data_IF_989386241211
#
_entry.id   IF_989386241211
#
_cell.length_a   1.000
_cell.length_b   1.000
_cell.length_c   1.000
_cell.angle_alpha   90.00
_cell.angle_beta   90.00
_cell.angle_gamma   90.00
#
_symmetry.space_group_name_H-M   'P 1'
#
loop_
_entity.id
_entity.type
_entity.pdbx_description
1 polymer ?
#
# COMPACT_ATOMS: atom_id res chain seq x y z
N UNK A 1 32.57 -4.04 -12.36
CA UNK A 1 31.97 -4.89 -13.74
C UNK A 1 30.68 -4.78 -13.80
N UNK A 2 29.53 -4.02 -12.85
CA UNK A 2 28.45 -3.98 -12.71
C UNK A 2 27.35 -3.36 -12.75
N UNK A 3 27.57 -2.71 -14.58
CA UNK A 3 27.01 -1.44 -14.99
C UNK A 3 26.48 -2.12 -16.10
N UNK A 4 25.94 -2.76 -16.75
CA UNK A 4 25.19 -2.92 -17.90
C UNK A 4 24.09 -3.23 -17.39
N UNK A 5 23.03 -2.27 -18.11
CA UNK A 5 21.37 -1.96 -18.16
C UNK A 5 21.36 -3.66 -18.16
N UNK A 6 20.27 -4.36 -17.56
CA UNK A 6 19.53 -5.82 -18.24
C UNK A 6 18.89 -5.45 -19.63
N UNK A 7 19.82 -6.55 -20.46
CA UNK A 7 19.05 -6.51 -21.87
C UNK A 7 17.59 -6.78 -21.94
N UNK A 8 16.68 -6.46 -21.97
CA UNK A 8 15.50 -7.30 -22.47
C UNK A 8 14.67 -8.06 -23.98
N UNK A 9 14.33 -8.61 -23.80
CA UNK A 9 13.46 -9.08 -25.19
C UNK A 9 12.01 -9.15 -25.24
N UNK A 10 10.97 -9.14 -26.22
CA UNK A 10 9.32 -9.30 -26.09
C UNK A 10 9.58 -10.59 -26.72
N UNK A 11 9.05 -11.39 -26.03
CA UNK A 11 8.51 -13.13 -25.94
C UNK A 11 7.18 -13.12 -26.46
N UNK A 12 6.18 -12.31 -26.15
CA UNK A 12 4.46 -12.21 -26.02
C UNK A 12 3.87 -11.37 -26.10
N UNK A 13 3.03 -11.03 -27.32
CA UNK A 13 1.88 -10.42 -27.07
C UNK A 13 0.66 -10.41 -26.50
N UNK A 14 0.29 -9.79 -25.82
CA UNK A 14 -0.96 -10.08 -24.66
C UNK A 14 -2.12 -9.36 -24.75
N UNK A 15 -1.99 -8.17 -25.27
CA UNK A 15 -3.15 -6.88 -25.24
C UNK A 15 -2.32 -5.87 -26.59
N UNK A 16 -3.27 -4.65 -26.98
CA UNK A 16 -2.68 -4.08 -27.91
C UNK A 16 -1.85 -3.26 -27.35
N UNK A 17 -0.50 -3.20 -28.06
CA UNK A 17 0.82 -2.99 -28.03
C UNK A 17 1.30 -3.57 -26.09
N UNK A 18 0.72 -4.60 -25.78
CA UNK A 18 1.25 -4.75 -23.99
C UNK A 18 1.74 -6.30 -24.51
N UNK A 19 2.95 -6.39 -23.69
CA UNK A 19 3.77 -7.69 -23.95
C UNK A 19 4.13 -7.99 -23.11
N UNK A 20 4.43 -9.65 -22.81
CA UNK A 20 5.48 -10.26 -22.06
C UNK A 20 6.46 -10.00 -22.20
N UNK A 21 7.62 -9.69 -21.67
CA UNK A 21 9.51 -10.00 -21.98
C UNK A 21 10.13 -10.65 -20.79
N UNK A 22 11.23 -10.96 -21.31
CA UNK A 22 12.45 -11.88 -20.54
C UNK A 22 13.96 -10.81 -20.38
N UNK A 23 14.49 -10.96 -19.64
CA UNK A 23 15.97 -10.94 -19.67
C UNK A 23 16.76 -11.51 -19.98
N UNK A 24 16.84 -10.88 -20.81
CA UNK A 24 18.22 -11.68 -22.16
C UNK A 24 19.45 -12.64 -21.34
N UNK A 25 19.28 -14.43 -21.48
CA UNK A 25 20.08 -15.17 -20.35
C UNK A 25 19.39 -15.07 -19.11
N UNK A 26 18.51 -14.90 -19.04
CA UNK A 26 18.08 -15.59 -17.87
C UNK A 26 17.37 -16.77 -17.35
N UNK A 27 18.44 -17.68 -17.09
CA UNK A 27 17.80 -19.14 -16.50
C UNK A 27 16.76 -19.17 -16.10
N UNK A 28 16.45 -18.77 -15.22
CA UNK A 28 15.30 -18.99 -14.35
C UNK A 28 14.24 -18.52 -15.39
N UNK A 29 13.84 -17.85 -16.04
CA UNK A 29 12.74 -17.43 -17.23
C UNK A 29 11.53 -16.74 -16.60
N UNK A 30 12.30 -15.45 -15.51
CA UNK A 30 11.45 -14.70 -14.98
C UNK A 30 10.58 -13.66 -16.06
N UNK A 31 9.32 -13.39 -15.80
CA UNK A 31 8.62 -12.74 -16.91
C UNK A 31 8.47 -11.30 -16.53
N UNK A 32 8.13 -10.11 -17.85
CA UNK A 32 8.17 -9.03 -17.43
C UNK A 32 6.56 -8.34 -17.82
N UNK A 33 6.42 -7.31 -17.63
CA UNK A 33 5.42 -6.76 -18.32
C UNK A 33 5.89 -5.44 -19.08
N UNK A 34 5.79 -5.39 -20.57
CA UNK A 34 6.35 -4.56 -21.32
C UNK A 34 5.02 -3.63 -21.58
N UNK A 35 5.23 -2.36 -21.47
CA UNK A 35 4.08 -1.44 -22.33
C UNK A 35 4.25 -0.63 -23.16
N UNK A 36 4.17 0.27 -23.68
CA UNK A 36 4.71 1.14 -24.59
C UNK A 36 4.96 2.44 -23.50
N UNK A 37 6.03 2.95 -23.75
CA UNK A 37 6.57 4.24 -22.83
C UNK A 37 5.51 5.07 -23.39
N UNK A 38 4.74 5.50 -22.40
CA UNK A 38 4.17 6.71 -22.47
C UNK A 38 5.06 8.22 -22.76
N UNK A 39 6.60 8.10 -22.96
CA UNK A 39 7.61 8.88 -23.24
C UNK A 39 8.04 8.67 -24.70
N UNK A 40 7.07 7.56 -25.63
CA UNK A 40 7.67 7.42 -27.09
C UNK A 40 6.63 8.18 -27.78
N UNK A 41 6.88 8.66 -29.18
CA UNK A 41 6.03 9.35 -29.63
C UNK A 41 4.95 8.28 -30.94
N UNK A 42 3.66 8.54 -30.72
CA UNK A 42 3.09 8.18 -31.91
C UNK A 42 2.80 9.90 -31.99
N UNK A 43 3.10 10.10 -33.32
CA UNK A 43 2.65 10.57 -34.48
C UNK A 43 0.96 10.99 -35.08
N UNK A 44 0.35 11.55 -34.20
CA UNK A 44 -1.13 11.75 -34.76
C UNK A 44 -1.23 13.12 -35.24
N UNK A 45 -1.44 13.63 -36.37
CA UNK A 45 -1.51 14.77 -36.68
C UNK A 45 -3.16 14.50 -36.47
N UNK A 46 -3.66 16.07 -35.46
CA UNK A 46 -4.68 16.45 -34.99
C UNK A 46 -4.27 17.43 -33.46
N UNK A 47 -4.80 19.04 -33.72
CA UNK A 47 -4.23 19.44 -32.51
C UNK A 47 -5.56 19.06 -31.48
N UNK A 48 -4.79 18.55 -30.00
CA UNK A 48 -5.32 18.86 -28.66
C UNK A 48 -4.48 19.48 -27.90
N UNK A 49 -4.96 19.65 -26.51
CA UNK A 49 -4.30 19.88 -25.41
C UNK A 49 -3.40 18.62 -24.84
N UNK A 50 -3.91 17.81 -24.87
CA UNK A 50 -3.39 16.08 -24.52
C UNK A 50 -2.26 16.13 -24.82
N UNK A 51 -1.65 16.61 -25.95
CA UNK A 51 -1.00 16.29 -26.81
C UNK A 51 -0.19 17.36 -26.64
N UNK A 52 0.01 18.57 -26.24
CA UNK A 52 1.00 19.36 -25.73
C UNK A 52 1.96 18.65 -24.48
N UNK A 53 0.51 18.47 -23.45
CA UNK A 53 0.91 17.85 -22.30
C UNK A 53 1.67 17.09 -22.54
N UNK A 54 1.32 15.28 -23.59
CA UNK A 54 2.60 14.23 -24.02
C UNK A 54 3.59 14.82 -24.45
N UNK A 55 3.96 15.85 -25.34
CA UNK A 55 5.16 16.16 -25.87
C UNK A 55 6.06 16.83 -25.02
N UNK A 56 5.19 17.71 -23.68
CA UNK A 56 5.73 18.27 -22.27
C UNK A 56 6.63 17.15 -21.86
N UNK A 57 6.02 16.41 -21.25
CA UNK A 57 6.06 15.19 -20.77
C UNK A 57 7.43 14.19 -20.80
N UNK A 58 6.70 13.81 -22.38
CA UNK A 58 8.17 13.57 -23.18
C UNK A 58 9.43 14.00 -23.11
N UNK A 59 9.72 15.51 -22.93
CA UNK A 59 10.22 16.50 -23.35
C UNK A 59 11.00 16.32 -21.59
N UNK A 60 10.21 16.19 -20.90
CA UNK A 60 10.53 15.89 -19.14
C UNK A 60 11.32 14.76 -19.28
N UNK A 61 10.96 13.92 -19.54
CA UNK A 61 11.35 12.27 -19.29
C UNK A 61 12.41 11.37 -20.27
N UNK A 62 12.69 11.94 -21.43
CA UNK A 62 13.64 11.67 -22.69
C UNK A 62 14.86 12.45 -22.43
N UNK A 63 14.34 14.10 -21.77
CA UNK A 63 15.46 15.26 -22.30
C UNK A 63 16.06 15.31 -21.09
N UNK A 64 15.42 15.46 -20.10
CA UNK A 64 15.55 15.74 -18.85
C UNK A 64 16.04 14.48 -17.86
N UNK A 65 15.80 13.06 -18.55
CA UNK A 65 16.37 11.94 -17.85
C UNK A 65 15.17 11.35 -17.21
N UNK A 66 14.41 12.08 -16.51
CA UNK A 66 13.11 11.78 -15.43
C UNK A 66 12.54 10.08 -15.50
N UNK A 67 12.57 9.93 -16.71
CA UNK A 67 12.53 8.11 -16.78
C UNK A 67 13.54 7.66 -15.88
N UNK A 68 14.57 8.12 -15.83
CA UNK A 68 15.41 7.45 -14.84
C UNK A 68 15.15 7.54 -13.06
N UNK A 69 14.85 8.93 -12.88
CA UNK A 69 14.38 9.72 -11.39
C UNK A 69 13.06 8.96 -11.42
N UNK A 70 11.97 8.62 -11.64
CA UNK A 70 10.85 7.68 -11.49
C UNK A 70 11.16 6.21 -11.85
N UNK A 71 12.12 5.51 -12.44
CA UNK A 71 12.54 4.58 -11.92
C UNK A 71 13.36 4.04 -10.73
N UNK A 72 13.96 4.61 -10.23
CA UNK A 72 14.68 5.24 -9.12
C UNK A 72 13.62 5.08 -7.88
N UNK A 73 12.97 5.70 -8.01
CA UNK A 73 11.38 6.43 -6.92
C UNK A 73 10.77 5.04 -6.67
N UNK A 74 10.54 4.29 -8.03
CA UNK A 74 9.96 2.77 -7.65
C UNK A 74 10.68 1.90 -7.93
N UNK A 75 11.87 1.91 -7.53
CA UNK A 75 12.56 1.00 -7.00
C UNK A 75 12.55 0.28 -5.85
N UNK A 76 11.90 -0.36 -5.26
CA UNK A 76 11.33 -1.14 -3.60
C UNK A 76 10.94 -2.30 -4.07
N UNK A 77 11.40 -3.36 -2.95
CA UNK A 77 10.40 -4.53 -3.18
C UNK A 77 8.71 -4.89 -3.05
N UNK A 78 8.82 -3.71 -2.77
CA UNK A 78 6.86 -3.96 -1.94
C UNK A 78 6.16 -3.25 -2.85
N UNK A 79 6.89 -2.62 -4.24
CA UNK A 79 6.25 -1.37 -5.00
C UNK A 79 6.83 -1.63 -6.56
N UNK A 80 5.54 -2.05 -7.15
CA UNK A 80 5.35 -2.21 -8.71
C UNK A 80 6.53 -1.42 -9.47
N UNK A 81 7.25 -2.20 -9.57
CA UNK A 81 8.68 -1.58 -10.16
C UNK A 81 9.01 -1.30 -11.72
N UNK A 82 9.19 -0.18 -12.24
CA UNK A 82 10.32 -0.22 -13.58
C UNK A 82 11.66 -1.39 -13.83
N UNK A 83 11.42 -2.53 -14.20
CA UNK A 83 12.95 -3.14 -14.11
C UNK A 83 13.81 -2.72 -15.20
N UNK A 84 13.25 -1.96 -16.67
CA UNK A 84 14.24 -1.41 -17.32
C UNK A 84 13.34 -0.75 -18.67
N UNK A 85 13.84 -0.67 -19.93
CA UNK A 85 13.34 -0.29 -20.87
C UNK A 85 13.78 -1.36 -22.03
N UNK A 86 13.21 -1.17 -23.13
CA UNK A 86 13.79 -1.66 -24.35
C UNK A 86 13.26 -0.86 -25.62
N UNK A 87 13.80 -0.86 -26.75
CA UNK A 87 13.47 -0.38 -27.97
C UNK A 87 13.47 -1.39 -28.99
N UNK A 88 12.04 -1.42 -29.48
CA UNK A 88 11.75 -2.52 -30.52
C UNK A 88 11.33 -1.55 -31.48
N UNK A 89 12.15 -2.12 -32.83
CA UNK A 89 11.61 -1.52 -34.44
C UNK A 89 10.41 -2.16 -34.66
N UNK A 90 9.21 -1.68 -35.04
CA UNK A 90 8.03 -2.00 -35.57
C UNK A 90 8.60 -2.35 -37.14
N UNK A 91 8.67 -3.85 -37.29
CA UNK A 91 8.37 -3.85 -39.33
C UNK A 91 7.24 -3.61 -39.45
N UNK A 92 6.37 -3.17 -40.27
CA UNK A 92 5.54 -3.15 -41.18
C UNK A 92 5.84 -3.82 -42.21
N UNK A 93 5.13 -5.05 -43.10
CA UNK A 93 5.59 -5.36 -44.39
C UNK A 93 5.41 -4.23 -45.51
N UNK A 94 5.03 -2.90 -45.33
CA UNK A 94 4.36 -1.85 -46.21
C UNK A 94 5.04 -0.54 -46.03
N UNK A 95 6.49 -0.38 -44.68
CA UNK A 95 7.00 1.01 -44.88
C UNK A 95 8.52 1.00 -46.05
N UNK A 96 8.59 1.95 -46.61
CA UNK A 96 9.63 2.67 -47.38
C UNK A 96 11.01 2.85 -46.38
N UNK A 97 11.80 2.72 -46.72
CA UNK A 97 13.45 2.67 -45.53
C UNK A 97 13.38 4.03 -44.99
N UNK A 98 12.49 5.02 -45.20
CA UNK A 98 12.99 5.92 -44.04
C UNK A 98 12.01 6.25 -43.10
N UNK A 99 10.72 5.64 -43.12
CA UNK A 99 10.04 5.72 -41.78
C UNK A 99 10.21 4.17 -40.74
N UNK A 100 11.21 4.17 -40.34
CA UNK A 100 11.82 3.90 -38.83
C UNK A 100 11.09 3.99 -38.08
N UNK A 101 10.14 3.44 -37.95
CA UNK A 101 9.12 4.07 -36.02
C UNK A 101 10.04 2.66 -35.31
N UNK A 102 10.95 3.26 -34.29
CA UNK A 102 11.22 2.55 -32.85
C UNK A 102 10.52 3.09 -32.10
N UNK A 103 9.61 1.65 -31.46
CA UNK A 103 9.27 1.98 -30.34
C UNK A 103 9.61 1.62 -29.12
N UNK A 104 9.86 2.90 -28.23
CA UNK A 104 10.19 2.56 -26.89
C UNK A 104 9.16 1.89 -25.83
N UNK A 105 9.55 0.73 -25.13
CA UNK A 105 8.80 0.32 -24.30
C UNK A 105 9.40 0.39 -22.71
N UNK A 106 9.00 0.25 -21.58
CA UNK A 106 9.23 -0.11 -20.13
C UNK A 106 8.52 -1.13 -19.96
N UNK A 107 9.50 -1.67 -19.30
CA UNK A 107 9.28 -3.20 -18.47
C UNK A 107 9.34 -2.83 -17.13
N UNK A 108 8.69 -3.45 -16.79
CA UNK A 108 7.52 -3.73 -15.31
C UNK A 108 7.69 -5.23 -14.82
N UNK A 109 7.25 -4.91 -13.27
CA UNK A 109 7.22 -6.46 -12.83
C UNK A 109 6.03 -6.88 -13.50
N UNK A 110 6.10 -8.26 -13.45
CA UNK A 110 4.94 -9.26 -13.59
C UNK A 110 4.33 -9.58 -12.51
N UNK A 111 3.55 -8.77 -12.21
CA UNK A 111 2.57 -9.59 -10.55
C UNK A 111 1.24 -10.76 -11.30
N UNK A 112 2.13 -11.91 -11.31
CA UNK A 112 1.37 -12.76 -12.35
C UNK A 112 0.77 -13.57 -11.22
N UNK A 113 0.38 -13.49 -10.27
CA UNK A 113 -0.63 -13.92 -9.33
C UNK A 113 -1.91 -13.07 -8.85
N UNK A 114 -2.25 -12.25 -9.68
CA UNK A 114 -3.42 -11.31 -9.67
C UNK A 114 -2.89 -10.15 -8.74
N UNK A 115 -4.34 -9.61 -8.06
CA UNK A 115 -4.25 -8.32 -6.90
C UNK A 115 -5.07 -9.34 -6.02
N UNK A 116 -4.88 -8.50 -4.86
CA UNK A 116 -5.90 -8.73 -3.60
C UNK A 116 -7.41 -9.11 -3.97
N UNK A 117 -8.28 -8.16 -4.65
CA UNK A 117 -9.40 -8.15 -5.43
C UNK A 117 -9.85 -9.22 -5.50
N UNK A 118 -9.19 -10.15 -6.86
CA UNK A 118 -9.21 -11.16 -6.85
C UNK A 118 -9.15 -12.30 -5.99
N UNK A 119 -8.31 -12.12 -5.34
CA UNK A 119 -8.56 -13.17 -4.32
C UNK A 119 -9.50 -13.52 -3.38
N UNK A 120 -10.43 -11.96 -2.74
CA UNK A 120 -11.21 -11.72 -2.56
C UNK A 120 -12.17 -12.31 -3.12
N UNK A 121 -12.17 -12.46 -4.66
CA UNK A 121 -13.59 -13.00 -5.18
C UNK A 121 -13.06 -14.65 -5.31
N UNK A 122 -11.80 -14.78 -5.43
CA UNK A 122 -11.68 -15.94 -5.91
C UNK A 122 -12.14 -17.37 -4.06
N UNK A 123 -12.44 -16.59 -3.07
CA UNK A 123 -12.40 -17.04 -2.15
C UNK A 123 -13.72 -16.31 -1.24
N UNK A 124 -14.71 -16.60 -1.22
CA UNK A 124 -16.20 -15.40 -0.72
C UNK A 124 -15.88 -15.62 0.90
N UNK A 125 -16.56 -14.89 1.61
CA UNK A 125 -16.49 -15.03 2.93
C UNK A 125 -17.85 -15.96 3.36
N UNK A 126 -17.64 -16.64 4.62
CA UNK A 126 -18.81 -17.30 5.06
C UNK A 126 -18.78 -16.96 6.62
N UNK A 127 -17.65 -16.53 7.00
CA UNK A 127 -17.62 -16.90 8.29
C UNK A 127 -16.86 -15.28 8.47
N UNK A 128 -17.34 -14.18 9.34
CA UNK A 128 -16.35 -12.79 10.06
C UNK A 128 -15.51 -12.89 10.95
N UNK A 129 -15.82 -14.34 11.38
CA UNK A 129 -14.42 -14.53 12.68
C UNK A 129 -13.32 -15.20 12.24
N UNK A 130 -12.92 -15.54 10.96
CA UNK A 130 -12.20 -16.20 10.10
C UNK A 130 -11.88 -15.99 8.68
N UNK A 131 -11.12 -15.33 8.11
CA UNK A 131 -11.16 -15.11 6.74
C UNK A 131 -10.37 -15.85 6.30
N UNK A 132 -9.20 -15.11 5.68
CA UNK A 132 -8.28 -15.43 5.53
C UNK A 132 -6.99 -16.18 5.92
N UNK A 133 -5.71 -16.76 6.06
CA UNK A 133 -4.83 -17.16 7.18
C UNK A 133 -3.84 -16.00 7.74
N UNK A 134 -4.15 -15.99 8.72
CA UNK A 134 -3.36 -15.08 9.65
C UNK A 134 -1.63 -14.87 9.05
N UNK A 135 -0.57 -15.66 8.29
CA UNK A 135 0.04 -15.81 7.79
C UNK A 135 0.37 -14.84 6.30
N UNK A 136 -0.88 -15.06 5.37
CA UNK A 136 -1.28 -14.21 4.57
C UNK A 136 -1.29 -12.82 5.19
N UNK A 137 -2.13 -12.67 6.38
CA UNK A 137 -2.42 -11.00 6.66
C UNK A 137 -1.51 -10.42 7.22
N UNK A 138 -0.03 -11.43 7.55
CA UNK A 138 1.37 -10.58 7.84
C UNK A 138 1.87 -10.16 6.73
N UNK A 139 2.10 -11.17 5.68
CA UNK A 139 2.36 -11.01 4.55
C UNK A 139 2.27 -9.27 3.79
N UNK A 140 0.84 -9.27 3.91
CA UNK A 140 0.22 -8.26 3.20
C UNK A 140 0.30 -6.64 3.93
N UNK A 141 0.58 -7.09 5.40
CA UNK A 141 0.40 -5.98 6.46
C UNK A 141 2.20 -5.62 6.41
N UNK A 142 2.98 -6.42 6.13
CA UNK A 142 4.48 -6.11 6.07
C UNK A 142 4.67 -5.25 5.26
N UNK A 143 4.30 -5.93 3.86
CA UNK A 143 4.61 -5.06 2.59
C UNK A 143 4.04 -3.80 2.04
N UNK A 144 2.65 -3.90 2.61
CA UNK A 144 2.32 -2.16 2.56
C UNK A 144 2.81 -1.45 3.36
N UNK A 145 3.25 -1.87 4.72
CA UNK A 145 4.18 -1.01 5.68
C UNK A 145 5.29 -0.70 5.42
N UNK A 146 5.80 -1.53 4.73
CA UNK A 146 7.34 -1.21 4.25
C UNK A 146 7.30 0.14 3.07
N UNK A 147 6.33 -0.38 1.73
CA UNK A 147 6.05 0.69 0.83
C UNK A 147 5.90 1.77 1.40
N UNK A 148 4.94 2.03 2.59
CA UNK A 148 4.58 3.54 2.45
C UNK A 148 5.27 4.18 3.66
N UNK A 149 6.36 3.43 3.93
CA UNK A 149 7.80 3.88 4.95
C UNK A 149 8.57 4.50 3.75
N UNK A 150 8.92 3.62 2.64
CA UNK A 150 9.76 4.28 1.35
C UNK A 150 9.00 5.28 1.06
N UNK A 151 7.63 5.16 0.75
CA UNK A 151 7.14 6.52 -0.43
C UNK A 151 7.17 7.72 0.52
N UNK A 152 6.54 7.58 2.26
CA UNK A 152 6.58 8.56 2.70
C UNK A 152 7.57 9.33 3.32
N UNK A 153 8.46 8.44 4.17
CA UNK A 153 10.37 8.51 5.01
C UNK A 153 11.14 8.80 4.32
N UNK A 154 11.26 7.62 2.51
CA UNK A 154 12.19 7.58 2.12
C UNK A 154 13.46 6.66 3.03
N UNK A 155 12.56 5.69 3.94
CA UNK A 155 13.45 4.85 4.28
C UNK A 155 13.07 3.37 3.90
N UNK A 156 14.09 2.83 3.86
CA UNK A 156 14.26 1.15 3.32
C UNK A 156 14.79 0.13 4.64
N UNK A 157 14.04 -0.54 4.68
CA UNK A 157 14.74 -1.90 5.56
C UNK A 157 15.87 -2.27 5.01
N UNK A 158 17.18 -2.11 5.57
CA UNK A 158 18.38 -3.29 4.99
C UNK A 158 18.43 -4.23 6.12
N UNK A 159 19.14 -5.26 5.12
CA UNK A 159 19.52 -6.93 5.97
C UNK A 159 21.08 -6.57 6.08
N UNK A 160 21.64 -6.25 6.77
CA UNK A 160 23.50 -6.69 7.60
C UNK A 160 23.70 -7.74 7.58
N UNK A 161 23.62 -9.10 6.89
CA UNK A 161 24.07 -10.05 6.44
C UNK A 161 25.32 -10.56 7.49
N UNK A 162 25.94 -9.37 7.89
CA UNK A 162 27.29 -9.70 9.15
C UNK A 162 26.50 -9.69 10.59
N UNK A 163 25.19 -9.19 10.69
CA UNK A 163 24.87 -9.32 12.19
C UNK A 163 24.09 -10.29 12.48
N UNK A 164 23.87 -10.19 13.65
CA UNK A 164 23.19 -11.76 13.86
C UNK A 164 21.33 -11.25 13.84
N UNK A 165 20.74 -12.23 13.78
CA UNK A 165 19.00 -12.27 13.62
C UNK A 165 18.29 -11.62 14.03
N UNK A 166 18.46 -10.74 15.70
CA UNK A 166 18.01 -10.27 16.19
C UNK A 166 18.64 -8.40 15.97
N UNK A 167 19.55 -8.35 15.77
CA UNK A 167 20.14 -7.02 15.05
C UNK A 167 20.42 -6.73 13.75
N UNK A 168 19.34 -8.21 12.82
CA UNK A 168 19.58 -7.28 11.73
C UNK A 168 18.68 -6.70 10.63
N UNK A 169 18.22 -5.68 11.45
CA UNK A 169 17.13 -4.74 10.38
C UNK A 169 17.72 -3.63 10.88
N UNK A 170 17.82 -2.49 10.16
CA UNK A 170 17.77 -0.90 10.12
C UNK A 170 16.91 -0.48 9.27
N UNK A 171 16.41 0.52 9.52
CA UNK A 171 15.35 1.30 8.52
C UNK A 171 16.31 2.77 8.08
N UNK A 172 16.97 2.11 6.71
CA UNK A 172 17.96 3.55 6.35
C UNK A 172 17.45 4.46 5.48
N UNK A 173 17.85 5.92 5.14
CA UNK A 173 17.62 6.93 4.09
C UNK A 173 18.16 6.49 2.95
N UNK A 174 16.95 6.35 2.18
CA UNK A 174 17.37 6.33 0.99
C UNK A 174 17.97 7.09 -0.09
N UNK A 175 17.54 8.78 0.54
CA UNK A 175 17.95 10.28 0.19
C UNK A 175 18.02 10.74 1.06
N UNK A 176 18.81 11.89 1.56
CA UNK A 176 18.56 13.01 2.46
C UNK A 176 17.58 14.13 2.04
N UNK A 177 17.26 14.53 0.50
CA UNK A 177 15.97 15.12 0.30
C UNK A 177 14.91 14.61 -0.04
N UNK A 178 14.70 13.14 0.56
CA UNK A 178 13.32 13.12 0.53
C UNK A 178 12.40 13.98 0.74
N UNK A 179 11.25 13.88 -0.59
CA UNK A 179 9.80 14.46 -0.40
C UNK A 179 8.89 13.37 -0.21
N UNK A 180 7.99 13.84 1.02
CA UNK A 180 6.64 12.49 0.84
C UNK A 180 5.98 12.27 0.03
N UNK A 181 5.46 11.15 -0.53
CA UNK A 181 4.82 10.83 -1.34
C UNK A 181 3.32 10.02 -0.78
N UNK A 182 2.26 10.68 -0.65
CA UNK A 182 1.21 9.55 -0.79
C UNK A 182 0.53 9.08 -1.99
N UNK A 183 0.69 7.83 -2.13
CA UNK A 183 -0.23 6.96 -2.88
C UNK A 183 -1.60 7.30 -2.86
N UNK A 184 -2.83 8.04 -1.72
CA UNK A 184 -3.96 8.30 -1.84
C UNK A 184 -4.70 7.19 -2.47
N UNK A 185 -4.50 6.09 -2.90
CA UNK A 185 -5.77 5.16 -3.26
C UNK A 185 -4.87 3.27 -3.09
N UNK A 186 -4.64 3.48 -1.56
CA UNK A 186 -4.36 2.00 -0.57
C UNK A 186 -6.02 1.09 -1.28
N UNK A 187 -5.88 0.14 -1.99
CA UNK A 187 -7.34 -0.39 -1.91
C UNK A 187 -6.82 -1.77 -2.79
N UNK A 188 -7.90 -3.07 -2.34
CA UNK A 188 -7.16 -4.10 -2.97
C UNK A 188 -7.10 -4.60 -4.05
N UNK A 189 -7.64 -3.57 -5.20
CA UNK A 189 -7.27 -3.80 -6.86
C UNK A 189 -5.87 -3.51 -6.97
N UNK A 190 -5.21 -2.50 -6.24
CA UNK A 190 -3.59 -1.74 -6.32
C UNK A 190 -2.72 -2.72 -5.62
N UNK A 191 -3.21 -3.26 -4.92
CA UNK A 191 -2.33 -4.55 -3.68
C UNK A 191 -1.98 -5.90 -5.03
N UNK A 192 -1.04 -6.01 -5.69
CA UNK A 192 -0.52 -7.14 -6.21
C UNK A 192 0.09 -8.40 -5.70
N UNK A 193 0.12 -9.42 -6.62
CA UNK A 193 1.06 -10.69 -5.66
C UNK A 193 1.81 -11.12 -7.08
N UNK A 194 3.20 -11.70 -6.78
CA UNK A 194 3.91 -12.52 -7.27
C UNK A 194 3.35 -14.54 -7.32
N UNK A 195 3.77 -15.28 -7.99
CA UNK A 195 3.77 -16.72 -7.68
C UNK A 195 5.02 -16.48 -6.90
N UNK A 196 4.85 -17.54 -5.92
CA UNK A 196 6.54 -17.81 -5.53
C UNK A 196 7.23 -18.54 -6.41
N UNK A 197 8.67 -18.27 -6.52
CA UNK A 197 9.62 -18.51 -7.08
C UNK A 197 11.13 -19.20 -5.88
N UNK A 198 10.66 -19.65 -5.20
CA UNK A 198 11.39 -20.49 -4.29
C UNK A 198 10.67 -21.19 -3.26
N UNK A 199 11.40 -21.42 -2.33
CA UNK A 199 10.66 -21.80 -0.53
C UNK A 199 9.81 -21.04 -0.20
N UNK A 200 9.48 -19.72 -0.19
CA UNK A 200 8.66 -18.68 0.48
C UNK A 200 7.03 -19.39 -0.20
N UNK A 201 6.52 -19.21 1.02
CA UNK A 201 4.82 -19.85 0.95
C UNK A 201 4.17 -18.92 0.11
N UNK A 202 4.31 -17.24 0.04
CA UNK A 202 3.60 -16.30 -0.75
C UNK A 202 5.05 -15.50 -1.54
N UNK A 203 4.46 -15.32 -2.93
CA UNK A 203 5.59 -14.47 -3.52
C UNK A 203 5.52 -13.06 -3.15
N UNK A 204 6.18 -12.31 -3.90
CA UNK A 204 6.04 -10.58 -3.65
C UNK A 204 5.22 -9.83 -3.65
N UNK A 205 4.34 -9.41 -2.65
CA UNK A 205 2.99 -8.15 -2.32
C UNK A 205 3.88 -7.27 -2.94
N UNK A 206 2.99 -6.53 -3.93
CA UNK A 206 3.09 -4.92 -4.13
C UNK A 206 2.15 -4.30 -4.56
N UNK A 207 2.27 -2.79 -3.98
CA UNK A 207 1.74 -2.03 -3.94
C UNK A 207 2.33 -1.30 -5.16
N UNK A 208 1.21 -1.01 -6.04
CA UNK A 208 0.82 -0.63 -7.69
C UNK A 208 0.04 0.44 -7.88
N UNK A 209 0.11 0.90 -8.90
CA UNK A 209 -1.11 1.68 -9.95
C UNK A 209 -0.92 3.45 -8.87
N UNK A 210 -0.05 3.79 -9.45
CA UNK A 210 0.69 5.44 -8.85
C UNK A 210 -0.09 6.24 -10.01
N UNK A 211 -1.33 6.47 -10.51
CA UNK A 211 -1.98 7.24 -11.10
C UNK A 211 -2.52 8.45 -9.93
N UNK A 212 -2.76 8.16 -9.03
CA UNK A 212 -3.12 9.03 -7.79
C UNK A 212 -2.08 9.31 -7.03
N UNK A 213 -1.03 9.04 -7.48
CA UNK A 213 0.12 9.81 -5.92
C UNK A 213 -0.05 11.21 -5.80
N UNK A 214 0.35 12.12 -4.88
CA UNK A 214 1.14 13.25 -4.59
C UNK A 214 2.12 13.20 -4.12
N UNK A 215 3.05 13.87 -4.52
CA UNK A 215 4.51 13.94 -4.04
C UNK A 215 4.29 15.10 -2.79
N UNK A 216 4.82 15.32 -1.88
CA UNK A 216 4.12 16.72 -1.04
C UNK A 216 5.14 17.40 -1.04
N UNK A 217 5.45 18.61 -0.96
CA UNK A 217 6.28 19.87 -1.23
C UNK A 217 7.23 19.70 0.80
N UNK A 218 6.94 18.55 1.89
CA UNK A 218 7.42 18.67 2.90
C UNK A 218 8.54 18.27 2.68
N UNK A 219 8.89 18.53 4.46
CA UNK A 219 10.09 17.59 4.78
C UNK A 219 9.90 17.06 6.35
N UNK A 220 10.24 15.35 6.13
CA UNK A 220 10.12 14.77 7.14
C UNK A 220 11.13 15.03 8.25
N UNK A 221 10.98 15.96 9.11
CA UNK A 221 11.91 16.04 10.25
C UNK A 221 11.97 14.84 11.21
N UNK A 222 13.29 14.43 11.15
CA UNK A 222 13.19 13.26 12.75
C UNK A 222 13.39 13.87 14.09
N UNK A 223 13.47 15.25 13.90
CA UNK A 223 12.68 15.86 15.47
C UNK A 223 11.45 15.85 15.82
N UNK A 224 11.15 15.58 17.13
CA UNK A 224 9.64 15.25 17.92
C UNK A 224 9.61 17.04 17.77
N UNK A 225 8.22 17.13 17.01
CA UNK A 225 7.76 18.27 17.06
C UNK A 225 6.19 18.00 17.79
N UNK A 226 5.78 19.78 18.18
CA UNK A 226 4.42 19.75 18.86
C UNK A 226 3.24 19.45 17.49
N UNK A 227 2.10 18.79 17.94
CA UNK A 227 0.76 18.88 17.04
C UNK A 227 0.84 20.42 16.18
N UNK A 228 0.98 21.40 16.72
CA UNK A 228 0.49 22.84 16.24
C UNK A 228 1.73 22.86 15.15
N UNK A 229 3.02 22.64 15.48
CA UNK A 229 4.34 23.08 15.18
C UNK A 229 4.51 21.55 13.59
N UNK A 230 3.54 20.40 14.05
CA UNK A 230 3.75 19.39 12.65
C UNK A 230 2.97 19.78 11.75
N UNK A 231 1.65 20.36 12.23
CA UNK A 231 0.35 21.11 11.02
C UNK A 231 1.58 22.19 10.39
N UNK A 232 2.46 22.84 11.01
CA UNK A 232 3.09 24.43 10.56
C UNK A 232 4.20 23.76 9.52
N UNK A 233 4.50 22.74 10.27
CA UNK A 233 6.17 22.66 9.38
C UNK A 233 6.34 21.27 8.40
N UNK A 234 5.57 20.19 9.21
CA UNK A 234 5.89 18.70 8.60
C UNK A 234 4.74 17.62 8.49
N UNK A 235 3.79 17.90 8.30
CA UNK A 235 2.86 16.86 8.17
C UNK A 235 2.61 16.81 6.35
N UNK A 236 2.47 15.64 5.84
CA UNK A 236 2.59 15.37 4.31
C UNK A 236 1.07 15.81 4.11
N UNK A 237 0.92 16.52 3.71
CA UNK A 237 -1.02 17.06 2.77
C UNK A 237 -1.04 17.46 1.98
N UNK A 238 -1.85 16.37 1.02
CA UNK A 238 -2.57 16.53 -0.26
C UNK A 238 -4.00 16.84 -0.52
N UNK A 239 -4.86 17.09 -1.41
CA UNK A 239 -6.50 16.61 -1.41
C UNK A 239 -6.09 15.45 -1.81
N UNK A 240 -7.72 14.92 -1.45
CA UNK A 240 -7.74 13.12 -2.16
C UNK A 240 -7.83 12.68 -3.65
N UNK A 241 -8.24 13.81 -4.39
CA UNK A 241 -7.89 14.53 -5.89
C UNK A 241 -7.02 15.39 -6.29
N UNK A 242 -6.88 15.53 -7.36
CA UNK A 242 -6.19 16.71 -8.36
C UNK A 242 -5.11 16.98 -7.25
N UNK A 243 -5.16 18.53 -7.77
CA UNK A 243 -3.54 19.18 -6.71
C UNK A 243 -4.11 20.81 -6.74
N UNK A 244 -4.22 21.05 -5.35
CA UNK A 244 -4.02 22.43 -4.74
C UNK A 244 -3.24 22.83 -4.20
N UNK A 245 -2.83 24.54 -4.43
CA UNK A 245 -1.95 24.82 -3.12
C UNK A 245 -1.66 24.34 -1.93
N UNK A 246 -0.67 24.57 -1.29
CA UNK A 246 -0.56 23.73 0.13
C UNK A 246 -1.58 24.60 1.06
N UNK A 247 -1.07 25.81 0.97
CA UNK A 247 -1.88 26.68 1.71
C UNK A 247 -3.64 26.63 1.51
N UNK A 248 -3.89 26.33 0.41
CA UNK A 248 -5.50 26.03 0.28
C UNK A 248 -5.97 24.44 1.37
N UNK A 249 -5.02 23.37 0.94
CA UNK A 249 -5.30 22.07 1.57
C UNK A 249 -5.41 22.30 2.50
N UNK A 250 -4.19 23.04 3.60
CA UNK A 250 -4.46 23.37 4.81
C UNK A 250 -5.76 23.86 5.56
N UNK A 251 -6.21 24.69 4.85
CA UNK A 251 -7.56 25.45 5.20
C UNK A 251 -8.08 24.52 4.99
N UNK A 252 -8.81 23.74 4.29
CA UNK A 252 -9.68 22.46 3.82
C UNK A 252 -9.01 21.90 5.60
N UNK A 253 -8.15 21.13 5.65
CA UNK A 253 -7.54 19.77 6.35
C UNK A 253 -8.29 20.29 8.30
N UNK A 254 -8.64 22.25 7.86
CA UNK A 254 -9.08 22.76 9.78
C UNK A 254 -10.42 22.42 9.37
N UNK A 255 -11.41 22.25 8.36
CA UNK A 255 -12.37 22.05 8.52
C UNK A 255 -13.25 20.46 8.80
N UNK A 256 -14.47 20.45 9.05
CA UNK A 256 -15.57 19.11 9.45
C UNK A 256 -15.13 18.89 7.98
N UNK A 257 -14.45 17.53 7.95
CA UNK A 257 -14.39 16.32 6.90
C UNK A 257 -16.09 16.44 6.00
N UNK A 258 -16.81 16.23 7.07
CA UNK A 258 -18.33 16.35 6.24
C UNK A 258 -19.33 17.24 5.71
N UNK A 259 -18.06 18.65 5.35
CA UNK A 259 -18.60 19.92 5.12
C UNK A 259 -17.80 19.94 3.55
N UNK A 260 -17.18 18.82 3.46
CA UNK A 260 -16.15 19.20 1.92
C UNK A 260 -16.40 18.18 0.99
N UNK A 261 -16.30 18.58 -0.55
CA UNK A 261 -16.38 17.04 -1.46
C UNK A 261 -15.03 16.14 -1.06
N UNK A 262 -15.27 15.05 -1.47
CA UNK A 262 -14.55 14.04 -1.34
C UNK A 262 -13.35 14.17 -1.76
N UNK A 263 -13.38 14.64 -3.10
CA UNK A 263 -11.90 14.73 -4.19
C UNK A 263 -11.21 15.57 -3.52
N UNK A 264 -11.37 16.84 -2.78
CA UNK A 264 -10.92 18.11 -2.10
C UNK A 264 -10.80 17.89 -0.59
N UNK A 265 -11.27 16.85 0.16
CA UNK A 265 -11.13 16.79 1.17
C UNK A 265 -9.05 16.38 1.69
N UNK A 266 -8.88 17.06 2.39
CA UNK A 266 -7.62 16.70 2.91
C UNK A 266 -7.34 14.88 2.98
N UNK A 267 -5.75 15.10 2.71
CA UNK A 267 -5.62 13.21 2.46
C UNK A 267 -3.91 13.29 2.95
N UNK A 268 -3.85 12.68 4.22
CA UNK A 268 -2.62 12.64 4.50
C UNK A 268 -1.87 10.89 5.02
N UNK A 269 -0.81 11.49 5.66
CA UNK A 269 -0.94 9.69 6.03
C UNK A 269 -1.51 8.71 6.76
N UNK A 270 -1.83 9.73 8.01
CA UNK A 270 -3.00 8.66 8.59
C UNK A 270 -4.22 8.26 7.59
N UNK A 271 -4.41 8.71 6.39
CA UNK A 271 -5.35 7.98 5.39
C UNK A 271 -4.70 7.06 5.10
N UNK A 272 -3.44 7.04 4.62
CA UNK A 272 -2.52 5.77 4.25
C UNK A 272 -2.84 5.14 5.50
N UNK A 273 -2.28 4.90 6.56
CA UNK A 273 -2.15 3.76 7.76
C UNK A 273 -3.79 3.25 7.87
N UNK A 274 -5.05 4.33 7.80
CA UNK A 274 -6.27 3.90 7.75
C UNK A 274 -6.50 2.79 6.58
N UNK A 275 -6.20 3.28 5.16
CA UNK A 275 -6.54 2.31 4.06
C UNK A 275 -5.73 1.24 4.44
N UNK A 276 -4.88 0.92 5.24
CA UNK A 276 -4.22 -0.41 5.30
C UNK A 276 -4.65 -1.34 6.57
N UNK A 277 -4.80 -0.86 7.50
CA UNK A 277 -6.13 -0.97 8.41
C UNK A 277 -7.07 -1.92 7.61
N UNK A 278 -7.84 -1.13 7.17
CA UNK A 278 -9.44 -1.36 6.21
C UNK A 278 -9.00 -2.41 5.49
N UNK A 279 -7.76 -2.32 4.48
CA UNK A 279 -7.26 -3.63 3.59
C UNK A 279 -7.03 -4.86 4.78
N UNK A 280 -6.88 -4.83 5.93
CA UNK A 280 -6.14 -5.89 6.55
C UNK A 280 -7.64 -6.21 7.67
N UNK A 281 -8.05 -5.97 7.83
CA UNK A 281 -9.46 -6.31 8.29
C UNK A 281 -10.60 -6.94 7.87
N UNK A 282 -10.53 -6.08 6.59
CA UNK A 282 -11.79 -7.45 5.28
C UNK A 282 -10.80 -8.10 5.29
N UNK A 283 -9.62 -8.60 5.13
CA UNK A 283 -8.59 -10.21 4.56
C UNK A 283 -8.77 -11.03 6.27
N UNK A 284 -9.20 -9.95 7.50
CA UNK A 284 -9.69 -10.77 8.56
C UNK A 284 -10.76 -11.48 8.75
N UNK A 285 -11.59 -10.00 8.27
CA UNK A 285 -13.23 -10.13 8.54
C UNK A 285 -14.45 -10.74 7.42
N UNK A 286 -13.59 -10.62 5.90
CA UNK A 286 -14.61 -10.26 4.79
C UNK A 286 -15.72 -9.18 4.81
N UNK A 287 -15.18 -8.66 5.76
CA UNK A 287 -15.88 -7.39 6.15
C UNK A 287 -15.17 -5.64 5.55
N UNK A 288 -15.71 -5.32 4.59
CA UNK A 288 -15.17 -4.08 3.93
C UNK A 288 -15.28 -2.83 5.18
N UNK A 289 -14.64 -1.99 5.53
CA UNK A 289 -14.85 -0.53 6.57
C UNK A 289 -14.47 0.62 5.43
N UNK A 290 -15.47 1.42 5.34
CA UNK A 290 -15.58 2.65 4.76
C UNK A 290 -14.75 3.58 5.76
N UNK A 291 -14.46 4.46 5.54
CA UNK A 291 -14.24 5.62 5.90
C UNK A 291 -15.48 6.14 6.18
N UNK A 292 -16.44 6.40 4.93
CA UNK A 292 -17.64 7.23 4.74
C UNK A 292 -18.43 6.46 3.61
N UNK A 293 -19.62 6.38 3.63
CA UNK A 293 -20.13 5.60 2.47
C UNK A 293 -20.50 6.79 1.08
N UNK A 294 -19.99 6.48 -0.33
CA UNK A 294 -20.09 7.16 -1.42
C UNK A 294 -21.53 8.08 -1.88
N UNK A 295 -22.54 7.30 -1.01
CA UNK A 295 -23.27 7.87 -1.70
C UNK A 295 -24.37 8.95 -0.56
N UNK A 296 -23.28 8.77 0.77
CA UNK A 296 -24.36 9.45 1.16
C UNK A 296 -23.39 10.56 2.36
N UNK A 297 -21.89 10.24 2.39
CA UNK A 297 -20.71 10.40 2.98
C UNK A 297 -20.76 10.38 4.82
N UNK A 298 -21.80 9.33 5.09
CA UNK A 298 -21.84 9.30 6.28
C UNK A 298 -20.71 7.87 6.80
N UNK A 299 -20.44 7.78 8.30
CA UNK A 299 -19.49 7.04 8.57
C UNK A 299 -20.59 5.51 8.89
N UNK A 300 -19.86 4.25 8.78
CA UNK A 300 -20.99 2.89 9.63
C UNK A 300 -19.78 2.25 10.35
N UNK A 301 -18.72 3.07 10.43
CA UNK A 301 -17.49 2.72 11.75
C UNK A 301 -18.01 3.15 12.69
N UNK A 302 -17.98 1.98 13.93
CA UNK A 302 -18.24 2.25 15.56
C UNK A 302 -16.87 1.45 15.39
N UNK A 303 -17.14 2.44 17.24
CA UNK A 303 -16.11 1.99 18.36
C UNK A 303 -16.70 1.82 19.84
N UNK A 304 -16.25 0.60 20.63
CA UNK A 304 -16.63 0.96 21.80
C UNK A 304 -16.21 1.80 22.77
N UNK A 305 -16.81 2.70 23.17
CA UNK A 305 -16.37 4.02 24.43
C UNK A 305 -15.38 3.66 24.89
N UNK A 306 -15.06 1.91 25.94
CA UNK A 306 -14.23 1.48 26.67
C UNK A 306 -13.26 0.83 25.74
N UNK A 307 -12.58 1.43 24.45
CA UNK A 307 -11.63 0.90 23.73
C UNK A 307 -11.39 -0.83 23.93
N UNK A 308 -12.54 -1.40 23.65
CA UNK A 308 -12.80 -2.34 23.90
C UNK A 308 -13.39 -3.57 24.73
N UNK A 309 -14.69 -2.93 24.51
CA UNK A 309 -15.61 -3.58 25.68
C UNK A 309 -15.70 -5.23 26.29
N UNK A 310 -15.88 -6.01 24.95
CA UNK A 310 -16.18 -7.34 24.56
C UNK A 310 -14.37 -7.66 25.54
N UNK A 311 -13.43 -7.51 25.23
CA UNK A 311 -11.72 -7.82 25.78
C UNK A 311 -11.46 -7.23 26.85
N UNK A 312 -12.10 -6.34 27.21
CA UNK A 312 -12.01 -6.20 28.65
C UNK A 312 -12.85 -6.83 29.78
N UNK A 313 -13.98 -6.65 29.45
CA UNK A 313 -15.03 -7.84 29.95
C UNK A 313 -14.32 -9.33 30.31
N UNK A 314 -13.86 -9.97 28.98
CA UNK A 314 -13.07 -11.18 29.10
C UNK A 314 -11.79 -11.02 29.88
N UNK A 315 -10.72 -9.98 29.69
CA UNK A 315 -9.37 -10.02 30.33
C UNK A 315 -9.81 -9.68 32.12
N UNK A 316 -11.22 -8.77 32.52
CA UNK A 316 -11.90 -8.61 33.83
C UNK A 316 -12.21 -10.90 34.58
N UNK A 317 -12.53 -11.32 33.64
CA UNK A 317 -12.71 -12.77 34.12
C UNK A 317 -11.79 -13.97 33.64
N UNK A 318 -10.07 -12.40 33.67
CA UNK A 318 -9.28 -13.61 33.12
C UNK A 318 -8.86 -14.49 32.18
N UNK A 319 -9.54 -13.76 31.54
CA UNK A 319 -9.22 -14.41 29.82
C UNK A 319 -7.37 -14.36 29.72
N UNK A 320 -6.77 -14.73 28.92
CA UNK A 320 -5.60 -14.61 28.77
C UNK A 320 -5.39 -15.96 27.42
N UNK A 321 -6.37 -15.92 26.62
CA UNK A 321 -5.76 -16.29 25.39
C UNK A 321 -5.07 -15.70 24.17
N UNK A 322 -4.21 -16.30 23.48
CA UNK A 322 -3.66 -15.55 22.50
C UNK A 322 -4.41 -15.44 21.14
N UNK A 323 -5.62 -15.63 20.93
CA UNK A 323 -6.39 -15.88 19.82
C UNK A 323 -7.78 -15.27 20.57
N UNK A 324 -8.79 -14.09 19.27
CA UNK A 324 -9.63 -13.69 19.56
C UNK A 324 -10.68 -14.73 19.32
N UNK A 325 -12.03 -14.47 19.34
CA UNK A 325 -13.18 -15.59 18.91
C UNK A 325 -13.00 -16.35 20.10
N UNK A 326 -12.55 -16.09 21.47
CA UNK A 326 -12.48 -17.42 22.52
C UNK A 326 -13.85 -17.60 23.00
N UNK A 327 -13.83 -18.57 23.40
CA UNK A 327 -15.02 -18.62 24.49
C UNK A 327 -15.71 -17.95 26.02
N UNK A 328 -14.70 -17.22 26.21
CA UNK A 328 -14.26 -16.62 27.31
C UNK A 328 -15.23 -14.63 26.75
N UNK A 329 -15.31 -14.56 25.26
CA UNK A 329 -16.08 -13.46 25.28
C UNK A 329 -17.38 -13.65 25.21
N UNK A 330 -18.33 -12.77 25.76
CA UNK A 330 -19.88 -11.96 25.72
C UNK A 330 -20.14 -12.68 24.40
N UNK A 331 -21.31 -13.60 24.29
CA UNK A 331 -22.38 -13.78 23.43
C UNK A 331 -22.98 -12.19 22.73
N UNK A 332 -23.31 -11.25 23.74
CA UNK A 332 -23.62 -10.07 23.61
C UNK A 332 -22.42 -9.26 22.99
N UNK A 333 -22.85 -8.08 22.14
CA UNK A 333 -21.82 -7.63 21.37
C UNK A 333 -21.88 -5.80 22.50
N UNK A 334 -21.32 -5.24 22.13
CA UNK A 334 -21.08 -4.03 22.50
C UNK A 334 -22.07 -3.00 22.92
N UNK A 335 -22.56 -2.54 24.15
CA UNK A 335 -23.61 -1.92 24.79
C UNK A 335 -23.93 -0.88 24.30
N UNK A 336 -22.61 -0.01 24.81
CA UNK A 336 -21.74 1.61 24.56
C UNK A 336 -21.03 1.70 22.94
N UNK A 337 -22.10 1.91 22.36
CA UNK A 337 -20.98 1.86 20.67
C UNK A 337 -20.74 3.45 20.97
N UNK A 338 -20.17 3.86 20.25
CA UNK A 338 -19.71 5.20 19.71
C UNK A 338 -19.25 5.76 18.22
N UNK A 339 -20.07 5.96 17.36
CA UNK A 339 -19.38 6.81 16.28
C UNK A 339 -18.61 7.87 16.53
N UNK A 340 -17.95 8.00 15.76
CA UNK A 340 -16.50 9.60 16.25
C UNK A 340 -17.04 10.19 14.85
N UNK A 341 -17.70 10.34 14.12
CA UNK A 341 -18.30 10.68 12.62
C UNK A 341 -19.68 11.11 13.02
N UNK A 342 -20.43 12.30 12.28
CA UNK A 342 -21.34 12.49 11.73
C UNK A 342 -22.18 11.03 11.59
N UNK A 343 -23.37 10.96 12.59
CA UNK A 343 -23.97 9.83 12.29
C UNK A 343 -25.34 10.22 10.80
N UNK A 344 -25.31 8.95 10.36
CA UNK A 344 -26.19 9.11 9.19
C UNK A 344 -27.93 9.52 9.41
N UNK A 345 -27.79 10.55 8.70
CA UNK A 345 -29.23 11.59 8.73
C UNK A 345 -30.41 10.70 7.48
N UNK A 346 -29.51 9.34 7.25
CA UNK A 346 -31.12 8.77 5.94
C UNK A 346 -30.93 7.08 6.35
N UNK A 347 -32.10 6.65 5.95
CA UNK A 347 -31.72 5.44 6.18
C UNK A 347 -30.94 4.56 5.43
N UNK A 348 -29.39 4.66 5.29
CA UNK A 348 -28.20 3.79 4.57
C UNK A 348 -28.45 2.46 4.89
N UNK A 349 -28.33 1.16 3.83
CA UNK A 349 -28.63 0.53 4.40
C UNK A 349 -27.47 -0.66 4.32
N UNK A 350 -25.98 0.06 4.31
CA UNK A 350 -24.78 -0.43 5.22
C UNK A 350 -24.60 -0.70 6.27
N UNK A 351 -24.59 -2.14 6.16
CA UNK A 351 -24.05 -2.95 8.23
C UNK A 351 -23.53 -1.54 8.64
N UNK A 352 -23.94 -1.36 9.99
CA UNK A 352 -23.62 -1.20 10.95
C UNK A 352 -21.44 -1.94 11.66
N UNK A 353 -20.71 -0.96 11.27
CA UNK A 353 -19.63 -2.18 11.68
C UNK A 353 -18.62 -1.47 12.87
N UNK A 354 -18.83 -2.67 14.24
CA UNK A 354 -18.05 -2.28 15.29
C UNK A 354 -16.73 -2.24 15.55
N UNK A 355 -15.68 -2.03 15.46
CA UNK A 355 -14.16 -2.36 14.85
C UNK A 355 -13.79 -3.08 16.04
N UNK A 356 -14.06 -2.93 17.23
CA UNK A 356 -13.74 -3.25 18.79
C UNK A 356 -14.37 -5.19 18.40
N UNK A 357 -15.68 -4.96 18.39
CA UNK A 357 -16.42 -5.87 18.41
C UNK A 357 -16.05 -6.85 17.59
N UNK A 358 -15.88 -6.56 16.16
CA UNK A 358 -15.31 -7.85 15.39
C UNK A 358 -13.79 -7.90 15.29
N UNK A 359 -12.94 -7.25 15.78
CA UNK A 359 -11.18 -7.63 16.27
C UNK A 359 -11.37 -8.34 17.55
N UNK A 360 -12.51 -8.51 18.56
CA UNK A 360 -12.14 -9.24 19.83
C UNK A 360 -12.96 -10.74 19.19
N UNK A 361 -13.84 -10.34 17.95
CA UNK A 361 -14.43 -12.06 18.04
C UNK A 361 -13.75 -12.41 16.56
N UNK A 362 -12.61 -11.79 15.79
CA UNK A 362 -11.86 -12.55 15.20
C UNK A 362 -10.37 -13.23 15.82
N UNK A 363 -10.45 -14.60 15.11
CA UNK A 363 -10.16 -15.74 15.45
C UNK A 363 -8.47 -15.56 15.65
N UNK A 364 -7.58 -14.50 15.15
CA UNK A 364 -6.27 -14.16 14.86
C UNK A 364 -5.55 -13.90 16.49
N UNK A 365 -4.52 -13.99 16.02
CA UNK A 365 -3.62 -13.41 17.53
C UNK A 365 -4.26 -11.82 17.80
N UNK A 366 -3.94 -11.64 19.55
CA UNK A 366 -4.17 -11.18 20.08
C UNK A 366 -3.27 -9.81 19.48
N UNK A 367 -1.82 -9.86 18.73
CA UNK A 367 -1.10 -9.41 18.34
C UNK A 367 -0.95 -8.44 17.01
N UNK A 368 -1.64 -9.18 16.07
CA UNK A 368 -2.09 -9.01 14.89
C UNK A 368 -3.61 -8.16 15.29
N UNK A 369 -4.49 -8.33 16.05
CA UNK A 369 -5.43 -7.51 16.08
C UNK A 369 -5.48 -6.21 16.99
N UNK A 370 -4.19 -6.46 17.62
CA UNK A 370 -4.12 -4.97 17.81
C UNK A 370 -3.54 -3.93 16.88
N UNK A 371 -2.66 -4.45 16.37
CA UNK A 371 -2.03 -3.29 15.05
C UNK A 371 -3.02 -2.81 14.65
N UNK A 372 -4.25 -3.65 14.03
CA UNK A 372 -5.50 -3.40 12.80
C UNK A 372 -6.53 -2.36 13.88
N UNK A 373 -6.32 -2.53 14.56
CA UNK A 373 -7.04 -1.61 15.65
C UNK A 373 -6.52 -0.21 15.57
N UNK A 374 -5.11 -0.34 16.00
CA UNK A 374 -4.39 1.22 16.07
C UNK A 374 -4.69 1.80 14.51
N UNK A 375 -4.11 0.95 13.75
CA UNK A 375 -4.34 1.39 12.18
C UNK A 375 -5.85 2.56 11.88
N UNK A 376 -7.11 1.43 12.59
CA UNK A 376 -8.24 1.94 12.42
C UNK A 376 -8.63 3.02 13.47
N UNK A 377 -7.67 3.30 14.43
CA UNK A 377 -7.55 4.58 15.50
C UNK A 377 -7.88 5.97 14.87
N UNK A 378 -7.19 6.14 13.47
CA UNK A 378 -7.12 7.34 12.79
C UNK A 378 -8.28 8.39 12.81
N UNK A 379 -8.38 9.24 13.30
CA UNK A 379 -9.70 10.24 12.76
C UNK A 379 -9.46 11.58 12.78
N UNK A 380 -9.81 12.27 11.61
CA UNK A 380 -9.13 13.38 10.99
C UNK A 380 -10.34 14.34 11.46
N UNK A 381 -11.19 14.41 11.96
CA UNK A 381 -12.40 15.29 12.77
C UNK A 381 -11.52 15.56 13.69
N UNK A 382 -11.11 14.66 14.51
CA UNK A 382 -10.26 15.06 15.81
C UNK A 382 -9.04 15.66 15.52
N UNK A 383 -7.76 15.65 14.63
CA UNK A 383 -7.10 15.94 14.50
C UNK A 383 -5.83 15.69 15.49
N UNK A 384 -6.36 14.45 16.32
CA UNK A 384 -5.77 14.70 17.80
C UNK A 384 -4.56 13.11 16.60
N UNK A 385 -3.22 13.26 16.88
CA UNK A 385 -2.03 12.37 16.63
C UNK A 385 -1.96 12.19 15.39
N UNK A 386 -1.69 13.41 14.71
CA UNK A 386 -1.46 12.87 12.49
C UNK A 386 -0.37 11.85 12.90
N UNK A 387 -0.42 10.77 11.90
CA UNK A 387 0.70 10.36 11.96
C UNK A 387 1.78 11.23 11.35
N UNK A 388 3.26 11.07 11.70
CA UNK A 388 4.20 12.13 10.97
C UNK A 388 4.88 11.02 10.21
N UNK A 389 5.27 10.00 10.91
CA UNK A 389 6.53 9.12 10.39
C UNK A 389 5.72 7.46 10.13
N UNK A 390 5.61 7.11 9.02
CA UNK A 390 5.06 5.60 8.86
C UNK A 390 6.09 4.71 8.94
N UNK A 391 7.37 5.22 9.00
CA UNK A 391 8.42 3.97 9.43
C UNK A 391 8.29 3.52 11.09
N UNK A 392 8.26 4.21 12.22
CA UNK A 392 7.71 3.80 13.64
C UNK A 392 6.76 2.87 13.51
N UNK A 393 5.33 2.74 13.10
CA UNK A 393 4.31 1.75 12.79
C UNK A 393 5.36 0.62 12.30
N UNK A 394 6.03 0.82 11.17
CA UNK A 394 6.38 -0.16 10.20
C UNK A 394 7.12 -0.97 10.78
N UNK A 395 8.25 -0.44 11.87
CA UNK A 395 8.75 -0.99 13.14
C UNK A 395 8.46 -1.77 13.91
N UNK A 396 6.99 -1.08 14.38
CA UNK A 396 6.54 -2.05 15.51
C UNK A 396 5.84 -3.44 14.89
N UNK A 397 5.36 -3.39 13.52
CA UNK A 397 4.73 -4.21 12.95
C UNK A 397 6.12 -5.35 12.69
N UNK A 398 7.01 -4.81 12.25
CA UNK A 398 8.53 -6.06 11.80
C UNK A 398 8.54 -6.47 13.34
N UNK A 399 8.52 -5.80 14.29
CA UNK A 399 9.05 -6.50 15.77
C UNK A 399 8.20 -7.35 16.12
N UNK A 400 6.38 -7.18 15.81
CA UNK A 400 5.17 -7.77 16.22
C UNK A 400 5.48 -9.25 15.70
N UNK A 401 5.61 -9.37 14.11
CA UNK A 401 5.69 -10.10 13.72
C UNK A 401 7.26 -11.33 13.46
N UNK A 402 7.99 -10.97 13.90
CA UNK A 402 8.83 -11.50 14.66
C UNK A 402 8.34 -12.60 15.75
N UNK A 403 7.66 -11.75 16.88
CA UNK A 403 6.92 -12.48 18.08
C UNK A 403 5.92 -13.26 17.57
N UNK A 404 5.11 -13.22 16.48
CA UNK A 404 4.05 -14.06 15.95
C UNK A 404 4.71 -15.01 15.31
N UNK A 405 5.81 -15.01 14.46
CA UNK A 405 6.92 -15.84 13.95
C UNK A 405 7.42 -16.99 14.69
N UNK A 406 7.83 -16.69 16.05
CA UNK A 406 8.06 -17.10 16.97
C UNK A 406 7.36 -17.72 17.89
N UNK A 407 6.44 -17.48 18.64
CA UNK A 407 5.68 -17.73 19.53
C UNK A 407 4.34 -18.54 18.95
N UNK A 408 4.01 -18.92 17.59
CA UNK A 408 2.61 -19.36 17.40
C UNK A 408 2.92 -20.69 16.11
N UNK A 409 1.98 -21.41 16.52
CA UNK A 409 2.50 -22.56 15.02
C UNK A 409 2.40 -22.48 13.76
N UNK A 410 1.49 -21.48 13.02
CA UNK A 410 1.34 -21.19 12.02
C UNK A 410 2.72 -19.75 11.76
N UNK A 411 3.17 -19.29 12.79
CA UNK A 411 4.35 -18.53 12.46
C UNK A 411 5.53 -19.58 12.15
N UNK A 412 5.32 -20.65 13.04
CA UNK A 412 7.04 -21.38 12.98
C UNK A 412 6.69 -22.03 11.49
N UNK A 413 5.88 -22.67 11.24
CA UNK A 413 5.45 -23.64 9.88
C UNK A 413 5.76 -22.24 8.52
N UNK A 414 5.38 -20.70 8.64
CA UNK A 414 5.80 -20.38 7.51
C UNK A 414 7.09 -19.91 7.05
N UNK A 415 7.45 -19.55 5.95
CA UNK A 415 8.65 -19.01 5.04
C UNK A 415 8.31 -18.29 4.46
N UNK A 416 8.85 -17.33 5.00
CA UNK A 416 9.28 -15.91 4.16
C UNK A 416 9.81 -15.51 3.27
N UNK A 417 9.86 -14.53 2.14
CA UNK A 417 11.09 -14.11 1.27
C UNK A 417 12.17 -13.64 2.52
N UNK A 418 12.55 -13.50 3.46
CA UNK A 418 13.68 -13.38 4.47
C UNK A 418 13.88 -14.24 4.40
N UNK A 419 13.75 -15.54 4.85
CA UNK A 419 14.45 -16.82 5.07
C UNK A 419 14.34 -17.58 4.03
N UNK A 420 13.81 -17.37 2.76
CA UNK A 420 14.03 -17.95 1.77
C UNK A 420 15.34 -17.18 1.02
N UNK A 421 16.05 -16.12 0.98
CA UNK A 421 17.07 -15.58 0.90
C UNK A 421 18.28 -15.88 1.67
N UNK A 422 17.97 -15.80 2.74
CA UNK A 422 18.54 -16.44 4.00
C UNK A 422 18.97 -17.57 3.72
N UNK A 423 18.75 -18.55 3.29
CA UNK A 423 18.64 -19.80 2.70
C UNK A 423 19.79 -20.44 1.71
N UNK A 424 19.51 -18.99 0.74
CA UNK A 424 20.54 -19.33 -0.23
C UNK A 424 21.76 -19.17 -0.41
N UNK A 425 22.38 -17.95 0.45
CA UNK A 425 23.52 -17.64 1.00
C UNK A 425 23.69 -18.96 2.15
#
# INVERSE_FOLDING_TARGET
DSSKEPVFELVKEIGTNLWIAARRGDTRGEQFLASPSPFAIQQSEGFDQAQQEAEALHKLLSKYNQAYTIRQLLNHENLVSIVGSLEHQTFTKTQEPDEQSSAQFLVWDFCDAANLTAVFQQYPTDDSSYYLPESLCWHVLRSLTRAVAYLHDGKRLYFDANLSPDDMREWVSVDTDWFPILHRRIEPDNIYFQHPRGTEQYGQCKLGNFSNVAVTCHTVSDEELSYEDQLARGMALATREGTVPLNHARGLFKMDPALISEGIRGYTLGDEMWSIGSVIFTMMTGLEVNYYCNMCGCSHVFFCKRDGCLEHDAAYNGCRCLFGGCKHLSEDGCREEITRWTRCGHNCQKPKINVHTYMARARYTKILRTLVKDLLLYDPQLGRNPWVRAVEFAQVVEEAYQEWKRDTEEGRGYVDLDDDMAARF
#
